data_IF_423763139672
#
_entry.id   IF_423763139672
#
_cell.length_a   1.000
_cell.length_b   1.000
_cell.length_c   1.000
_cell.angle_alpha   90.00
_cell.angle_beta   90.00
_cell.angle_gamma   90.00
#
_symmetry.space_group_name_H-M   'P 1'
#
loop_
_entity.id
_entity.type
_entity.pdbx_description
1 polymer ?
#
# COMPACT_ATOMS: atom_id res chain seq x y z
N UNK A 1 -19.18 6.65 3.05
CA UNK A 1 -18.35 6.80 3.53
C UNK A 1 -17.29 5.80 4.07
N UNK A 2 -15.95 5.87 4.56
CA UNK A 2 -15.86 4.70 5.41
C UNK A 2 -16.37 5.42 6.58
N UNK A 3 -16.24 3.90 7.56
CA UNK A 3 -16.34 4.46 9.04
C UNK A 3 -14.58 4.46 9.80
N UNK A 4 -14.87 4.73 10.60
CA UNK A 4 -13.02 4.94 11.52
C UNK A 4 -13.06 3.24 11.89
N UNK A 5 -13.56 2.58 12.15
CA UNK A 5 -13.42 1.28 12.16
C UNK A 5 -12.73 0.98 10.72
N UNK A 6 -13.18 0.88 9.74
CA UNK A 6 -12.62 0.48 8.12
C UNK A 6 -11.25 1.37 8.36
N UNK A 7 -11.25 2.26 8.75
CA UNK A 7 -10.03 2.83 8.61
C UNK A 7 -8.78 2.63 9.18
N UNK A 8 -8.83 2.38 10.55
CA UNK A 8 -8.36 1.85 11.41
C UNK A 8 -7.68 0.49 11.02
N UNK A 9 -9.03 -0.55 11.01
CA UNK A 9 -8.62 -2.42 10.35
C UNK A 9 -7.81 -2.03 8.75
N UNK A 10 -7.89 -0.97 8.22
CA UNK A 10 -7.32 -0.70 6.45
C UNK A 10 -5.28 -0.03 7.26
N UNK A 11 -5.61 0.90 8.28
CA UNK A 11 -4.25 0.46 8.41
C UNK A 11 -3.40 -0.26 9.00
N UNK A 12 -3.93 -1.11 9.93
CA UNK A 12 -3.59 -2.18 10.55
C UNK A 12 -3.11 -3.40 9.11
N UNK A 13 -3.49 -3.13 8.84
CA UNK A 13 -3.34 -4.32 7.49
C UNK A 13 -2.44 -3.82 6.95
N UNK A 14 -2.38 -2.17 6.27
CA UNK A 14 -1.06 -2.29 5.20
C UNK A 14 0.01 -2.13 6.57
N UNK A 15 -0.01 -1.97 7.75
CA UNK A 15 1.23 -1.98 8.58
C UNK A 15 1.72 -3.29 9.05
N UNK A 16 0.88 -4.66 8.98
CA UNK A 16 1.05 -5.78 8.29
C UNK A 16 1.76 -6.40 7.84
N UNK A 17 1.53 -5.96 6.41
CA UNK A 17 2.14 -6.06 5.32
C UNK A 17 3.33 -5.37 4.91
N UNK A 18 3.45 -4.42 5.27
CA UNK A 18 4.90 -3.53 5.38
C UNK A 18 5.60 -4.34 6.32
N UNK A 19 5.49 -4.65 7.50
CA UNK A 19 5.81 -5.93 8.41
C UNK A 19 6.86 -6.89 7.88
N UNK A 20 5.47 -7.93 7.19
CA UNK A 20 6.11 -9.22 6.58
C UNK A 20 6.93 -9.19 5.72
N UNK A 21 7.01 -7.75 4.58
CA UNK A 21 7.59 -7.37 3.67
C UNK A 21 9.53 -7.54 4.41
N UNK A 22 9.32 -6.71 5.23
CA UNK A 22 10.68 -6.59 5.70
C UNK A 22 11.14 -7.56 6.17
N UNK A 23 10.41 -8.41 7.39
CA UNK A 23 10.88 -9.65 8.19
C UNK A 23 11.11 -10.36 7.18
N UNK A 24 10.27 -10.93 5.82
CA UNK A 24 10.51 -11.80 5.37
C UNK A 24 11.92 -11.93 4.14
N UNK A 25 12.89 -10.98 3.92
CA UNK A 25 13.34 -10.44 3.15
C UNK A 25 13.35 -9.67 2.17
N UNK A 26 13.70 -8.43 1.76
CA UNK A 26 13.19 -7.75 0.10
C UNK A 26 13.71 -8.48 -1.15
N UNK A 27 13.40 -9.19 -1.25
CA UNK A 27 13.45 -10.68 -2.30
C UNK A 27 12.23 -10.03 -3.47
N UNK A 28 12.44 -10.47 -4.43
CA UNK A 28 11.47 -10.19 -5.75
C UNK A 28 10.11 -10.64 -5.35
N UNK A 29 10.05 -11.62 -4.66
CA UNK A 29 9.23 -12.34 -4.77
C UNK A 29 7.86 -11.40 -3.79
N UNK A 30 8.78 -11.30 -2.31
CA UNK A 30 7.75 -10.78 -1.20
C UNK A 30 8.05 -9.34 -1.89
N UNK A 31 8.44 -8.80 -2.79
CA UNK A 31 7.98 -6.89 -3.36
C UNK A 31 6.82 -7.57 -4.14
N UNK A 32 7.01 -8.16 -4.77
CA UNK A 32 5.48 -8.52 -5.90
C UNK A 32 4.32 -8.77 -4.75
N UNK A 33 4.07 -9.69 -4.09
CA UNK A 33 3.50 -9.92 -3.01
C UNK A 33 3.04 -8.66 -2.65
N UNK A 34 3.43 -8.14 -1.87
CA UNK A 34 3.83 -6.79 -0.86
C UNK A 34 2.72 -5.70 -1.87
N UNK A 35 3.51 -5.32 -3.12
CA UNK A 35 2.54 -4.73 -4.52
C UNK A 35 1.26 -5.13 -4.61
N UNK A 36 0.79 -6.75 -4.67
CA UNK A 36 -0.45 -6.80 -4.84
C UNK A 36 -1.16 -6.74 -3.79
N UNK A 37 -0.53 -6.34 -2.49
CA UNK A 37 -2.12 -6.83 -1.51
C UNK A 37 -1.98 -5.59 -0.91
N UNK A 38 -1.13 -4.48 -1.27
CA UNK A 38 -1.47 -3.16 -0.96
C UNK A 38 -2.06 -2.07 -2.13
N UNK A 39 -2.22 -2.64 -3.84
CA UNK A 39 -3.14 -2.82 -4.35
C UNK A 39 -4.23 -2.78 -4.22
N UNK A 40 -4.47 -4.10 -3.63
CA UNK A 40 -5.98 -4.47 -3.31
C UNK A 40 -6.68 -3.22 -2.50
N UNK A 41 -5.60 -3.13 -1.23
CA UNK A 41 -6.30 -2.52 -0.43
C UNK A 41 -6.53 -0.76 -0.64
N UNK A 42 -5.56 0.00 -1.52
CA UNK A 42 -5.99 0.67 -2.24
C UNK A 42 -7.29 0.77 -3.03
N UNK A 43 -6.89 -0.19 -3.88
CA UNK A 43 -8.51 -0.43 -4.67
C UNK A 43 -10.09 -0.17 -3.80
N UNK A 44 -9.95 -0.70 -2.67
CA UNK A 44 -10.74 -1.20 -1.76
C UNK A 44 -11.13 0.62 -1.14
N UNK A 45 -10.12 1.16 -0.67
CA UNK A 45 -9.90 2.37 -0.47
C UNK A 45 -10.63 3.61 -1.47
N UNK A 46 -10.12 3.15 -2.76
CA UNK A 46 -10.85 4.33 -3.53
C UNK A 46 -12.50 4.11 -3.94
N UNK A 47 -12.64 2.99 -3.57
CA UNK A 47 -14.21 2.53 -3.54
C UNK A 47 -15.24 3.27 -2.39
N UNK A 48 -14.17 4.03 -1.07
CA UNK A 48 -14.74 4.78 -0.48
C UNK A 48 -15.61 6.15 -0.54
N UNK A 49 -16.78 6.60 -0.37
CA UNK A 49 -17.10 7.71 -0.73
C UNK A 49 -16.44 9.39 -0.46
N UNK A 50 -16.28 10.00 -1.23
CA UNK A 50 -14.66 11.18 -1.18
C UNK A 50 -15.01 12.05 0.43
N UNK A 51 -15.81 12.05 1.13
CA UNK A 51 -15.89 12.51 2.68
C UNK A 51 -14.77 12.00 3.42
N UNK A 52 -13.76 12.87 4.10
CA UNK A 52 -12.73 13.08 4.97
C UNK A 52 -11.50 12.69 4.90
N UNK A 53 -11.18 12.39 3.33
CA UNK A 53 -9.69 12.05 3.23
C UNK A 53 -9.07 10.72 3.11
N UNK A 54 -10.00 9.48 3.09
CA UNK A 54 -9.67 8.30 4.30
C UNK A 54 -8.08 7.97 3.60
N UNK A 55 -7.50 8.59 1.93
CA UNK A 55 -6.16 8.20 1.66
C UNK A 55 -5.62 8.99 2.41
N UNK A 56 -5.49 9.94 2.12
CA UNK A 56 -4.24 11.06 3.24
C UNK A 56 -3.95 10.08 4.83
N UNK A 57 -5.14 10.08 5.33
CA UNK A 57 -5.41 9.82 6.56
C UNK A 57 -4.41 8.39 6.99
N UNK A 58 -4.49 6.98 5.83
CA UNK A 58 -4.37 6.22 5.94
C UNK A 58 -2.68 6.17 5.48
N UNK A 59 -2.26 7.09 4.46
CA UNK A 59 -0.82 7.13 3.86
C UNK A 59 -0.16 8.19 5.72
N UNK A 60 -0.57 8.95 6.07
CA UNK A 60 -0.09 9.48 7.36
C UNK A 60 0.13 8.67 8.47
N UNK A 61 -0.95 7.82 8.70
CA UNK A 61 -1.06 6.92 9.76
C UNK A 61 0.14 5.79 9.99
N UNK A 62 0.39 4.92 8.33
CA UNK A 62 1.43 4.46 8.24
C UNK A 62 2.51 4.56 8.44
N UNK A 63 3.07 5.72 7.84
CA UNK A 63 4.20 6.60 8.42
C UNK A 63 4.30 6.44 9.41
N UNK A 64 3.51 7.29 10.22
CA UNK A 64 3.76 6.97 12.13
C UNK A 64 4.00 5.72 12.36
N UNK A 65 3.34 4.65 12.11
CA UNK A 65 3.42 3.48 12.82
C UNK A 65 4.65 3.06 12.42
N UNK A 66 5.19 3.26 11.26
CA UNK A 66 6.59 2.68 10.44
C UNK A 66 7.87 3.43 11.23
N UNK A 67 7.27 4.51 11.29
CA UNK A 67 8.87 5.55 12.19
C UNK A 67 8.78 4.48 13.41
N UNK A 68 7.78 4.51 14.29
CA UNK A 68 7.76 4.29 15.85
C UNK A 68 8.15 2.70 16.21
N UNK A 69 7.82 2.09 15.33
CA UNK A 69 8.58 0.56 15.19
C UNK A 69 9.59 -0.06 14.53
N UNK A 70 10.58 1.20 13.57
CA UNK A 70 11.64 0.75 12.50
C UNK A 70 12.41 1.85 13.10
N UNK A 71 12.33 3.45 13.66
CA UNK A 71 12.70 4.53 13.99
C UNK A 71 12.78 5.07 12.76
N UNK A 72 13.38 6.48 13.03
CA UNK A 72 12.94 7.78 11.57
C UNK A 72 13.87 7.28 10.37
N UNK A 73 15.19 6.74 10.22
CA UNK A 73 15.60 6.45 8.95
C UNK A 73 14.96 5.15 8.48
N UNK A 74 14.66 4.05 9.14
CA UNK A 74 14.36 2.88 8.45
C UNK A 74 12.61 3.04 7.91
N UNK A 75 11.65 3.45 9.18
CA UNK A 75 10.65 3.39 8.91
C UNK A 75 10.39 4.85 7.70
N UNK A 76 11.24 5.78 7.53
CA UNK A 76 11.06 6.63 6.20
C UNK A 76 11.21 5.50 4.72
N UNK A 77 12.28 4.90 4.95
CA UNK A 77 12.13 3.93 3.69
C UNK A 77 11.22 3.37 3.71
N UNK A 78 10.65 2.45 4.75
CA UNK A 78 9.65 1.21 4.36
C UNK A 78 8.32 2.51 3.79
N UNK A 79 8.07 3.85 4.52
CA UNK A 79 7.51 4.56 4.20
C UNK A 79 7.35 4.48 2.69
N UNK A 80 8.22 5.21 2.52
CA UNK A 80 8.47 5.25 0.26
C UNK A 80 7.93 4.33 -0.52
N UNK A 81 8.35 2.79 0.30
CA UNK A 81 8.26 1.51 -0.39
C UNK A 81 6.68 1.61 -0.67
N UNK A 82 6.13 1.62 0.38
CA UNK A 82 4.53 1.82 0.79
C UNK A 82 3.65 2.67 0.05
N UNK A 83 4.14 3.73 0.00
CA UNK A 83 3.68 5.58 -0.78
C UNK A 83 3.73 5.14 -2.29
N UNK A 84 4.59 4.76 -2.98
CA UNK A 84 5.08 4.25 -4.26
C UNK A 84 3.96 2.88 -3.92
N UNK A 85 3.89 1.81 -3.47
CA UNK A 85 3.10 1.00 -4.22
C UNK A 85 1.61 0.91 -4.05
N UNK A 86 1.04 2.05 -2.77
CA UNK A 86 0.00 2.69 -3.08
C UNK A 86 -0.78 2.99 -3.84
N UNK A 87 0.26 4.51 -4.70
CA UNK A 87 -0.17 5.37 -5.41
C UNK A 87 0.36 4.77 -7.06
N UNK A 88 0.88 3.82 -6.80
CA UNK A 88 1.05 3.00 -8.34
C UNK A 88 -0.50 2.56 -8.41
N UNK A 89 -1.14 1.87 -7.78
CA UNK A 89 -2.31 1.32 -7.39
C UNK A 89 -3.16 2.45 -7.83
N UNK A 90 -2.91 3.62 -7.38
CA UNK A 90 -3.85 4.73 -8.09
C UNK A 90 -3.86 4.88 -9.65
N UNK A 91 -2.43 4.86 -10.00
CA UNK A 91 -2.77 4.82 -11.67
C UNK A 91 -3.74 3.76 -11.86
N UNK A 92 -4.18 3.76 -13.32
CA UNK A 92 -4.70 2.85 -14.25
C UNK A 92 -3.24 2.01 -14.56
N UNK A 93 -3.66 0.65 -14.01
CA UNK A 93 -2.57 -0.52 -14.45
C UNK A 93 -2.37 0.01 -16.31
N UNK A 94 -1.51 0.30 -17.15
CA UNK A 94 -1.00 -0.03 -18.68
C UNK A 94 -1.11 -1.47 -18.43
N UNK A 95 -2.80 -1.72 -19.19
CA UNK A 95 -3.25 -2.53 -20.21
C UNK A 95 -2.16 -3.25 -20.62
N UNK A 96 -1.90 -4.17 -20.42
CA UNK A 96 -0.62 -5.31 -20.59
C UNK A 96 -1.39 -6.17 -21.60
N UNK A 97 -1.89 -5.51 -22.95
CA UNK A 97 -2.16 -5.96 -24.28
C UNK A 97 -1.72 -7.18 -24.33
N UNK A 98 -1.95 -8.21 -24.71
CA UNK A 98 -1.57 -9.38 -24.62
C UNK A 98 -1.14 -9.24 -26.07
N UNK A 99 0.49 -9.22 -26.23
CA UNK A 99 0.83 -9.35 -27.87
C UNK A 99 0.58 -9.99 -28.76
N UNK A 100 -0.53 -9.74 -29.32
CA UNK A 100 -0.81 -10.29 -30.55
C UNK A 100 0.34 -10.44 -31.48
N UNK A 101 0.58 -12.06 -31.24
CA UNK A 101 1.25 -12.68 -32.49
C UNK A 101 1.12 -11.94 -34.16
N UNK A 102 2.05 -11.45 -34.26
CA UNK A 102 2.53 -10.50 -35.88
C UNK A 102 2.95 -11.79 -36.42
N UNK A 103 2.55 -12.61 -37.36
CA UNK A 103 2.52 -13.40 -38.16
C UNK A 103 1.99 -13.33 -39.22
#
# INVERSE_FOLDING_TARGET
MATEREIQETIARCVSIMVYYHNCGKTAHTKEQMTAEIGTVAQTVKGWASGNDPWGRILDSVNAELIARYGFELGVRLDGEFYKAFEDADLPMPIRLPSRVLR
#
